data_IF_140178633339
#
_entry.id   IF_140178633339
#
_cell.length_a   1.000
_cell.length_b   1.000
_cell.length_c   1.000
_cell.angle_alpha   90.00
_cell.angle_beta   90.00
_cell.angle_gamma   90.00
#
_symmetry.space_group_name_H-M   'P 1'
#
loop_
_entity.id
_entity.type
_entity.pdbx_description
1 polymer ?
#
# COMPACT_ATOMS: atom_id res chain seq x y z
N UNK A 1 17.21 9.41 10.59
CA UNK A 1 17.10 8.31 9.91
C UNK A 1 15.90 7.72 9.41
N UNK A 2 15.35 9.14 8.52
CA UNK A 2 14.28 8.47 7.51
C UNK A 2 14.47 7.48 6.66
N UNK A 3 13.39 6.68 7.06
CA UNK A 3 12.88 4.91 6.93
C UNK A 3 12.38 5.60 5.35
N UNK A 4 13.18 6.65 4.19
CA UNK A 4 12.29 6.36 2.88
C UNK A 4 13.04 5.24 2.41
N UNK A 5 11.74 4.81 1.61
CA UNK A 5 11.71 4.17 0.48
C UNK A 5 12.94 3.87 -0.74
N UNK A 6 14.18 3.11 -0.21
CA UNK A 6 15.39 3.58 -1.59
C UNK A 6 14.21 3.60 -2.89
N UNK A 7 15.09 4.65 -3.28
CA UNK A 7 14.51 4.43 -5.26
C UNK A 7 14.53 2.88 -5.91
N UNK A 8 15.29 2.08 -5.86
CA UNK A 8 15.27 0.52 -5.91
C UNK A 8 14.15 -0.18 -5.59
N UNK A 9 13.88 0.15 -3.88
CA UNK A 9 13.00 -0.69 -3.01
C UNK A 9 11.32 0.06 -4.23
N UNK A 10 11.22 1.27 -4.36
CA UNK A 10 9.76 1.64 -4.97
C UNK A 10 9.99 1.11 -6.33
N UNK A 11 11.70 0.93 -7.56
CA UNK A 11 10.99 -0.08 -8.52
C UNK A 11 10.26 -1.34 -8.49
N UNK A 12 10.67 -1.80 -7.31
CA UNK A 12 10.57 -3.26 -7.02
C UNK A 12 9.24 -3.49 -6.60
N UNK A 13 8.46 -2.97 -5.92
CA UNK A 13 7.45 -2.22 -5.67
C UNK A 13 6.46 -2.10 -6.66
N UNK A 14 6.92 -1.17 -7.78
CA UNK A 14 5.81 -0.87 -8.96
C UNK A 14 5.73 -2.44 -9.76
N UNK A 15 6.65 -2.66 -9.78
CA UNK A 15 6.84 -3.89 -10.65
C UNK A 15 6.14 -5.02 -10.34
N UNK A 16 5.91 -5.42 -9.28
CA UNK A 16 5.07 -6.09 -8.10
C UNK A 16 3.60 -5.81 -8.45
N UNK A 17 3.18 -4.38 -8.39
CA UNK A 17 1.91 -3.95 -8.30
C UNK A 17 1.27 -3.98 -9.87
N UNK A 18 2.50 -3.68 -10.87
CA UNK A 18 1.94 -4.01 -12.25
C UNK A 18 2.01 -5.15 -12.71
N UNK A 19 2.12 -6.48 -12.09
CA UNK A 19 2.06 -7.68 -12.43
C UNK A 19 0.69 -7.78 -11.81
N UNK A 20 0.19 -7.54 -10.33
CA UNK A 20 -1.17 -8.10 -9.71
C UNK A 20 -1.95 -7.41 -10.68
N UNK A 21 -2.07 -6.32 -11.59
CA UNK A 21 -3.25 -5.52 -12.24
C UNK A 21 -3.11 -6.49 -13.56
N UNK A 22 -2.23 -6.96 -13.98
CA UNK A 22 -2.04 -7.47 -15.63
C UNK A 22 -2.85 -8.79 -15.43
N UNK A 23 -2.05 -10.02 -13.98
CA UNK A 23 -2.75 -11.40 -14.31
C UNK A 23 -4.29 -11.21 -13.75
N UNK A 24 -4.40 -10.59 -12.90
CA UNK A 24 -5.81 -10.46 -12.01
C UNK A 24 -7.04 -8.97 -11.66
N UNK A 25 -6.67 -8.36 -13.27
CA UNK A 25 -7.68 -7.30 -13.08
C UNK A 25 -8.99 -7.14 -12.78
N UNK A 26 -9.53 -7.63 -12.27
CA UNK A 26 -11.06 -7.90 -12.10
C UNK A 26 -10.70 -8.02 -10.42
N UNK A 27 -9.86 -8.03 -9.93
CA UNK A 27 -10.29 -8.19 -8.11
C UNK A 27 -9.85 -6.93 -7.41
N UNK A 28 -10.41 -7.26 -6.12
CA UNK A 28 -9.89 -6.06 -5.05
C UNK A 28 -8.71 -5.70 -4.99
N UNK A 29 -7.43 -6.86 -4.92
CA UNK A 29 -6.22 -6.48 -5.16
C UNK A 29 -5.94 -5.90 -6.47
N UNK A 30 -6.35 -6.01 -7.50
CA UNK A 30 -5.55 -5.06 -8.36
C UNK A 30 -6.46 -3.17 -8.08
N UNK A 31 -7.66 -3.46 -8.05
CA UNK A 31 -8.01 -1.95 -7.69
C UNK A 31 -7.15 -1.36 -6.60
N UNK A 32 -7.26 -2.13 -5.54
CA UNK A 32 -5.69 -1.22 -4.56
C UNK A 32 -4.46 -1.23 -5.05
N UNK A 33 -3.81 -1.91 -5.97
CA UNK A 33 -2.73 -2.02 -6.46
C UNK A 33 -2.62 -1.00 -7.38
N UNK A 34 -3.57 -0.39 -8.56
CA UNK A 34 -4.14 0.32 -9.06
C UNK A 34 -3.93 2.07 -8.37
N UNK A 35 -4.53 1.79 -7.21
CA UNK A 35 -4.43 3.06 -6.11
C UNK A 35 -2.93 3.07 -5.85
N UNK A 36 -2.29 2.08 -5.51
CA UNK A 36 -0.97 2.48 -4.84
C UNK A 36 -0.11 3.07 -5.75
N UNK A 37 -0.35 2.70 -7.47
CA UNK A 37 0.35 2.77 -8.10
C UNK A 37 0.33 4.59 -8.51
N UNK A 38 -1.32 4.68 -8.35
CA UNK A 38 -1.85 6.67 -8.53
C UNK A 38 -1.64 6.88 -7.54
N UNK A 39 -0.81 6.74 -5.81
CA UNK A 39 -0.12 6.78 -4.70
C UNK A 39 1.60 7.28 -4.89
N UNK A 40 2.18 6.56 -6.01
CA UNK A 40 3.32 6.95 -6.25
C UNK A 40 3.64 7.70 -7.16
N UNK A 41 2.72 7.87 -7.90
CA UNK A 41 2.63 9.02 -9.00
C UNK A 41 2.66 10.58 -8.33
N UNK A 42 2.08 10.40 -7.29
CA UNK A 42 1.61 11.71 -6.53
C UNK A 42 2.26 12.39 -5.28
N UNK A 43 3.09 11.02 -5.11
CA UNK A 43 4.36 11.07 -4.19
C UNK A 43 3.76 10.94 -3.13
N UNK A 44 2.41 9.91 -2.62
CA UNK A 44 2.15 9.97 -1.50
C UNK A 44 1.67 8.38 -0.89
N UNK A 45 2.90 7.48 -1.92
CA UNK A 45 2.83 6.32 -1.60
C UNK A 45 3.89 6.01 -0.53
N UNK A 46 3.61 4.96 0.15
CA UNK A 46 4.32 5.15 1.58
C UNK A 46 3.66 5.55 2.86
N UNK A 47 2.30 7.09 2.76
CA UNK A 47 1.69 7.23 3.82
C UNK A 47 0.12 6.96 3.81
N UNK A 48 -0.42 6.70 5.16
CA UNK A 48 -1.57 6.39 5.47
C UNK A 48 -2.63 6.81 4.93
N UNK A 49 -3.94 7.10 3.90
CA UNK A 49 -4.81 7.46 3.52
C UNK A 49 -5.21 8.05 5.11
N UNK A 50 -5.79 7.25 5.91
CA UNK A 50 -6.44 7.60 7.02
C UNK A 50 -6.34 8.79 8.19
N UNK A 51 -4.85 8.48 8.56
CA UNK A 51 -4.19 9.58 9.38
C UNK A 51 -3.00 10.31 8.80
N UNK A 52 -2.62 9.86 7.45
CA UNK A 52 -1.05 10.79 7.13
C UNK A 52 -0.14 10.17 7.21
N UNK A 53 0.30 8.90 8.35
CA UNK A 53 1.41 8.87 8.60
C UNK A 53 2.18 7.54 7.78
N UNK A 54 3.70 7.53 8.00
CA UNK A 54 4.46 6.50 7.31
C UNK A 54 3.90 5.66 7.42
N UNK A 55 4.06 5.07 6.34
CA UNK A 55 3.50 3.24 6.63
C UNK A 55 5.17 2.66 6.33
N UNK A 56 5.20 1.50 7.53
CA UNK A 56 6.39 0.65 7.64
C UNK A 56 6.80 0.18 6.04
N UNK A 57 8.35 0.26 5.84
CA UNK A 57 8.83 -0.21 4.83
C UNK A 57 8.79 -1.65 4.76
N UNK A 58 8.56 -2.34 5.42
CA UNK A 58 8.72 -4.17 5.95
C UNK A 58 6.69 -4.40 5.74
N UNK A 59 6.08 -3.13 5.80
CA UNK A 59 4.38 -3.69 5.62
C UNK A 59 4.06 -3.70 3.99
N UNK A 60 5.09 -2.37 3.50
CA UNK A 60 4.67 -1.88 2.45
C UNK A 60 6.05 -3.30 0.87
N UNK A 61 6.40 -3.57 1.84
CA UNK A 61 7.43 -4.92 0.90
C UNK A 61 6.85 -6.32 1.50
N UNK A 62 5.76 -6.38 2.23
CA UNK A 62 5.02 -7.41 2.12
C UNK A 62 3.22 -7.27 1.45
N UNK A 63 3.00 -6.38 1.84
CA UNK A 63 1.93 -5.86 1.03
C UNK A 63 1.62 -4.68 0.57
N UNK A 64 2.48 -4.32 -1.16
CA UNK A 64 2.64 -3.08 -1.72
C UNK A 64 1.18 -2.42 -2.10
N UNK A 65 -0.09 -3.40 -1.80
CA UNK A 65 -1.37 -2.56 -2.21
C UNK A 65 -1.79 -1.92 -0.82
N UNK A 66 -1.36 -1.88 -0.23
CA UNK A 66 -2.15 -1.70 1.66
C UNK A 66 -2.38 0.61 1.21
N UNK A 67 -2.96 0.91 2.00
CA UNK A 67 -3.29 2.08 1.98
C UNK A 67 -3.05 2.44 3.21
N UNK A 68 -3.16 2.00 3.87
CA UNK A 68 -3.83 1.97 5.74
C UNK A 68 -2.29 1.67 6.58
N UNK A 69 -2.02 2.74 7.88
CA UNK A 69 -0.64 1.74 8.62
C UNK A 69 -1.36 0.82 9.39
N UNK A 70 -0.39 -0.06 10.30
CA UNK A 70 -0.72 -0.72 11.27
C UNK A 70 -2.20 -0.49 12.50
N UNK A 71 -2.26 0.83 12.97
CA UNK A 71 -2.95 0.78 13.87
C UNK A 71 -4.12 1.62 12.96
N UNK A 72 -4.34 2.07 11.94
CA UNK A 72 -5.40 2.38 11.17
C UNK A 72 -6.18 1.23 10.39
N UNK A 73 -5.49 0.26 10.17
CA UNK A 73 -6.08 -0.90 9.69
C UNK A 73 -6.71 -2.12 10.91
N UNK A 74 -5.51 -1.96 12.17
CA UNK A 74 -6.43 -2.95 13.17
C UNK A 74 -7.54 -2.41 13.71
N UNK A 75 -7.67 -0.93 13.54
CA UNK A 75 -8.89 -0.43 13.79
C UNK A 75 -10.49 -0.82 12.92
N UNK A 76 -10.01 -0.79 12.00
CA UNK A 76 -10.71 -1.21 10.53
C UNK A 76 -10.79 -2.25 10.56
N UNK A 77 -10.03 -3.41 10.90
CA UNK A 77 -10.38 -5.02 11.42
C UNK A 77 -10.85 -4.78 12.46
N UNK A 78 -11.21 -4.59 13.75
CA UNK A 78 -12.21 -4.88 15.08
C UNK A 78 -13.40 -4.41 14.50
N UNK A 79 -13.71 -3.32 14.04
CA UNK A 79 -15.03 -2.97 13.26
C UNK A 79 -15.59 -3.46 12.44
N UNK A 80 -14.82 -4.75 11.40
CA UNK A 80 -15.36 -5.82 10.77
C UNK A 80 -15.93 -6.70 11.66
N UNK A 81 -15.36 -7.12 12.65
CA UNK A 81 -15.38 -7.95 13.69
C UNK A 81 -17.24 -7.96 14.51
N UNK A 82 -17.55 -7.07 14.89
CA UNK A 82 -18.70 -6.59 15.66
C UNK A 82 -20.13 -6.15 15.26
N UNK A 83 -20.27 -6.39 13.71
CA UNK A 83 -21.02 -6.63 12.36
C UNK A 83 -21.94 -7.81 12.57
#
# INVERSE_FOLDING_TARGET
MSESLSAQQLLRIRSKLEAIITEQPETSAALSASAALQRMRSGEYGYCVECGDEISAARLAAKPDVALCVDCQALKDEEDEDA
#
